data_IF_594360939756
#
_entry.id   IF_594360939756
#
_cell.length_a   1.000
_cell.length_b   1.000
_cell.length_c   1.000
_cell.angle_alpha   90.00
_cell.angle_beta   90.00
_cell.angle_gamma   90.00
#
_symmetry.space_group_name_H-M   'P 1'
#
loop_
_entity.id
_entity.type
_entity.pdbx_description
1 polymer ?
#
# COMPACT_ATOMS: atom_id res chain seq x y z
N UNK A 1 -43.34 9.34 55.82
CA UNK A 1 -42.09 9.83 55.05
C UNK A 1 -41.85 8.88 53.39
N UNK A 2 -42.04 7.78 53.84
CA UNK A 2 -42.15 6.76 52.75
C UNK A 2 -42.61 7.29 51.23
N UNK A 3 -43.47 8.21 50.93
CA UNK A 3 -44.23 8.26 49.91
C UNK A 3 -43.48 8.92 49.06
N UNK A 4 -42.75 10.42 49.95
CA UNK A 4 -42.26 11.43 48.97
C UNK A 4 -40.85 10.89 48.35
N UNK A 5 -40.15 9.44 48.70
CA UNK A 5 -38.96 8.94 48.65
C UNK A 5 -39.35 7.99 47.73
N UNK A 6 -40.42 7.45 47.08
CA UNK A 6 -40.85 6.79 46.00
C UNK A 6 -40.83 7.59 44.38
N UNK A 7 -41.20 8.85 45.03
CA UNK A 7 -41.58 9.57 43.77
C UNK A 7 -39.85 9.95 43.07
N UNK A 8 -39.24 10.37 43.69
CA UNK A 8 -37.81 10.84 43.60
C UNK A 8 -36.97 9.66 42.59
N UNK A 9 -37.16 8.13 42.98
CA UNK A 9 -36.45 7.27 42.22
C UNK A 9 -37.17 7.29 40.71
N UNK A 10 -38.42 7.46 40.60
CA UNK A 10 -39.04 7.15 39.13
C UNK A 10 -38.77 8.32 38.48
N UNK A 11 -38.85 9.29 38.73
CA UNK A 11 -38.15 11.00 37.96
C UNK A 11 -36.64 10.68 37.73
N UNK A 12 -35.60 9.96 38.38
CA UNK A 12 -34.51 9.64 38.07
C UNK A 12 -34.37 8.47 36.81
N UNK A 13 -35.04 7.29 36.90
CA UNK A 13 -35.14 6.51 36.16
C UNK A 13 -35.53 7.03 34.89
N UNK A 14 -36.57 7.94 34.60
CA UNK A 14 -37.06 8.58 33.32
C UNK A 14 -35.99 9.34 32.50
N UNK A 15 -34.85 9.81 32.98
CA UNK A 15 -33.54 10.57 32.55
C UNK A 15 -32.67 10.00 32.19
N UNK A 16 -33.31 8.53 31.08
CA UNK A 16 -32.24 8.24 29.95
C UNK A 16 -31.98 9.46 29.26
N UNK A 17 -30.82 9.90 29.46
CA UNK A 17 -30.37 10.99 28.13
C UNK A 17 -30.23 9.85 26.53
N UNK A 18 -31.31 10.23 25.59
CA UNK A 18 -30.91 9.41 24.44
C UNK A 18 -29.69 10.60 24.06
N UNK A 19 -28.87 9.53 23.83
CA UNK A 19 -27.11 10.06 23.41
C UNK A 19 -27.51 10.25 21.78
N UNK A 20 -28.24 10.66 21.20
CA UNK A 20 -28.12 10.62 19.60
C UNK A 20 -26.65 10.57 19.02
N UNK A 21 -26.24 9.37 18.83
CA UNK A 21 -25.14 9.10 18.30
C UNK A 21 -25.85 9.39 16.76
N UNK A 22 -25.48 10.60 16.09
CA UNK A 22 -25.43 10.69 14.70
C UNK A 22 -24.43 9.58 14.31
N UNK A 23 -24.75 8.13 13.14
CA UNK A 23 -24.23 7.57 12.54
C UNK A 23 -23.01 8.90 11.80
N UNK A 24 -22.10 8.36 12.29
CA UNK A 24 -21.13 9.00 10.91
C UNK A 24 -21.27 8.75 9.54
N UNK A 25 -21.48 10.03 8.66
CA UNK A 25 -22.14 9.80 7.51
C UNK A 25 -20.72 9.05 6.94
N UNK A 26 -21.35 7.63 6.45
CA UNK A 26 -20.18 6.95 5.24
C UNK A 26 -20.37 7.34 4.09
N UNK A 27 -19.20 8.04 3.94
CA UNK A 27 -19.57 8.55 2.20
C UNK A 27 -19.39 6.99 1.54
N UNK A 28 -20.51 6.45 1.11
CA UNK A 28 -20.37 5.18 0.59
C UNK A 28 -19.56 5.08 -0.75
N UNK A 29 -19.30 6.70 -1.60
CA UNK A 29 -18.16 6.79 -2.28
C UNK A 29 -17.02 6.56 -1.95
N UNK A 30 -16.87 6.65 -0.65
CA UNK A 30 -15.41 6.18 -1.23
C UNK A 30 -14.26 5.60 -0.39
N UNK A 31 -13.37 4.92 -1.44
CA UNK A 31 -12.65 3.33 -0.94
C UNK A 31 -11.68 3.57 0.13
N UNK A 32 -11.73 2.83 0.79
CA UNK A 32 -11.14 2.55 2.13
C UNK A 32 -9.60 2.01 2.25
N UNK A 33 -8.57 2.49 1.78
CA UNK A 33 -7.22 1.52 2.22
C UNK A 33 -7.23 0.61 3.36
N UNK A 34 -6.46 -0.64 3.35
CA UNK A 34 -5.83 -1.33 3.65
C UNK A 34 -4.95 -0.60 5.13
N UNK A 35 -5.05 -0.51 6.19
CA UNK A 35 -3.89 0.48 6.69
C UNK A 35 -2.80 1.78 6.26
N UNK A 36 -3.69 2.61 6.00
CA UNK A 36 -3.10 3.70 5.16
C UNK A 36 -1.86 4.06 5.95
N UNK A 37 -0.52 4.28 5.85
CA UNK A 37 0.31 4.82 6.22
C UNK A 37 0.19 6.66 5.30
N UNK A 38 0.56 7.67 6.33
CA UNK A 38 0.03 8.92 6.36
C UNK A 38 1.21 9.27 6.56
N UNK A 39 2.21 10.59 6.51
CA UNK A 39 3.31 10.74 7.06
C UNK A 39 2.43 12.01 7.84
N UNK A 40 3.07 12.47 8.76
CA UNK A 40 2.52 13.86 9.25
C UNK A 40 3.71 14.52 9.36
N UNK A 41 5.01 14.15 8.97
CA UNK A 41 6.09 15.05 8.87
C UNK A 41 5.63 16.07 7.45
N UNK A 42 6.38 17.59 7.36
CA UNK A 42 6.65 18.76 6.45
C UNK A 42 5.14 19.01 5.18
N UNK A 43 3.97 18.53 5.97
CA UNK A 43 2.94 18.27 5.25
C UNK A 43 2.55 19.35 4.59
N UNK A 44 1.52 19.62 3.26
CA UNK A 44 1.44 20.25 2.66
C UNK A 44 -0.11 21.25 2.96
N UNK A 45 0.07 22.56 2.21
CA UNK A 45 -1.23 23.06 2.59
C UNK A 45 -1.62 23.18 1.36
N UNK A 46 -3.06 23.79 1.43
CA UNK A 46 -3.89 23.83 0.28
C UNK A 46 -3.52 24.98 -0.31
N UNK A 47 -3.70 24.90 -1.84
CA UNK A 47 -2.86 25.93 -2.66
C UNK A 47 -1.55 25.73 -2.74
N UNK A 48 -0.62 25.42 -2.01
CA UNK A 48 0.56 25.00 -2.31
C UNK A 48 1.30 24.50 -3.57
N UNK A 49 2.06 24.62 -4.36
CA UNK A 49 2.68 24.19 -5.73
C UNK A 49 2.80 22.59 -5.16
N UNK A 50 3.33 22.13 -4.42
CA UNK A 50 3.41 20.82 -4.40
C UNK A 50 1.55 19.86 -4.41
N UNK A 51 1.06 20.84 -3.60
CA UNK A 51 -0.41 19.90 -3.86
C UNK A 51 -1.26 20.09 -5.18
N UNK A 52 -0.84 21.04 -6.22
CA UNK A 52 -1.07 21.23 -7.24
C UNK A 52 -0.18 20.18 -8.00
N UNK A 53 0.85 19.86 -8.20
CA UNK A 53 1.75 18.95 -8.44
C UNK A 53 1.32 17.18 -8.08
N UNK A 54 0.58 16.95 -7.41
CA UNK A 54 0.23 15.89 -6.30
C UNK A 54 -1.22 16.04 -6.87
N UNK A 55 -1.75 16.42 -7.19
CA UNK A 55 -3.44 16.57 -8.32
C UNK A 55 -2.98 16.51 -9.06
N UNK A 56 -2.06 17.00 -10.27
CA UNK A 56 -2.15 17.03 -11.61
C UNK A 56 -1.48 14.75 -11.68
N UNK A 57 -0.86 14.56 -10.63
CA UNK A 57 0.03 13.34 -10.70
C UNK A 57 -1.07 12.36 -10.55
N UNK A 58 -1.91 12.58 -9.87
CA UNK A 58 -3.15 11.50 -9.31
C UNK A 58 -4.22 11.68 -10.35
N UNK A 59 -4.30 12.50 -11.00
CA UNK A 59 -5.31 12.29 -12.18
C UNK A 59 -4.36 11.46 -13.29
N UNK A 60 -3.55 11.79 -13.45
CA UNK A 60 -2.49 11.25 -14.82
C UNK A 60 -2.29 9.16 -13.77
N UNK A 61 -1.98 9.41 -13.12
CA UNK A 61 -1.59 7.97 -12.44
C UNK A 61 -2.52 6.81 -13.21
N UNK A 62 -4.26 6.95 -12.98
CA UNK A 62 -4.94 6.21 -13.30
C UNK A 62 -5.21 5.78 -15.06
N UNK A 63 -5.19 6.82 -15.33
CA UNK A 63 -5.06 6.93 -17.12
C UNK A 63 -3.88 5.91 -17.38
N UNK A 64 -2.46 6.12 -17.23
CA UNK A 64 -1.20 6.08 -18.07
C UNK A 64 -0.96 4.59 -17.41
N UNK A 65 -1.64 3.92 -15.79
CA UNK A 65 -1.93 2.86 -15.74
C UNK A 65 -2.79 1.83 -16.10
N UNK A 66 -3.53 1.88 -16.94
CA UNK A 66 -4.23 1.26 -17.79
C UNK A 66 -3.98 0.88 -19.58
N UNK A 67 -3.05 1.97 -19.75
CA UNK A 67 -2.53 2.11 -20.99
C UNK A 67 -1.45 1.21 -20.65
N UNK A 68 -0.33 1.26 -19.79
CA UNK A 68 0.70 0.63 -19.39
C UNK A 68 0.77 -0.92 -18.58
N UNK A 69 -0.25 -1.68 -18.93
CA UNK A 69 -0.79 -3.25 -18.54
C UNK A 69 -0.91 -2.75 -17.16
N UNK A 70 -1.71 -2.25 -16.50
CA UNK A 70 -2.44 -1.99 -15.06
C UNK A 70 -0.59 -1.47 -13.58
N UNK A 71 -0.36 -0.81 -14.72
CA UNK A 71 0.57 -0.63 -13.92
C UNK A 71 1.72 1.23 -14.43
N UNK A 72 1.41 2.18 -13.45
CA UNK A 72 2.21 3.27 -13.84
C UNK A 72 3.19 3.78 -12.75
N UNK A 73 4.02 4.45 -12.78
CA UNK A 73 5.28 5.33 -12.04
C UNK A 73 5.50 6.45 -12.91
N UNK A 74 5.28 7.64 -12.65
CA UNK A 74 5.28 8.94 -12.77
C UNK A 74 6.04 10.19 -11.50
N UNK A 75 6.31 10.91 -12.05
CA UNK A 75 6.56 12.42 -11.25
C UNK A 75 5.61 13.81 -11.84
N UNK A 76 5.45 14.47 -11.02
CA UNK A 76 4.89 15.61 -11.50
C UNK A 76 5.81 17.36 -10.98
N UNK A 77 5.52 17.96 -11.54
CA UNK A 77 6.59 19.27 -11.02
C UNK A 77 7.92 19.58 -11.37
N UNK A 78 8.11 20.67 -11.33
CA UNK A 78 9.61 20.57 -11.73
C UNK A 78 11.20 20.16 -10.37
N UNK A 79 12.29 19.81 -10.71
CA UNK A 79 13.08 19.62 -9.64
C UNK A 79 13.09 20.15 -8.39
N UNK A 80 12.54 19.84 -7.45
CA UNK A 80 12.94 20.47 -6.36
C UNK A 80 11.84 20.12 -5.20
N UNK A 81 11.68 21.46 -4.40
CA UNK A 81 11.18 21.35 -3.14
C UNK A 81 9.60 20.29 -3.45
N UNK A 82 8.81 20.88 -4.58
CA UNK A 82 7.61 20.63 -4.81
C UNK A 82 7.35 19.90 -6.16
N UNK A 83 8.54 18.37 -6.08
CA UNK A 83 8.16 17.84 -6.93
C UNK A 83 7.67 16.83 -6.15
N UNK A 84 6.83 15.90 -6.81
CA UNK A 84 6.30 14.72 -6.32
C UNK A 84 6.48 13.28 -7.17
N UNK A 85 6.53 12.40 -6.49
CA UNK A 85 6.85 10.96 -7.33
C UNK A 85 5.64 10.12 -6.99
N UNK A 86 5.40 9.31 -7.62
CA UNK A 86 4.34 8.31 -7.11
C UNK A 86 3.99 7.19 -8.50
N UNK A 87 3.24 5.97 -7.64
CA UNK A 87 2.89 4.80 -8.75
C UNK A 87 1.78 4.42 -8.65
N UNK A 88 0.75 4.04 -9.38
CA UNK A 88 -0.22 3.18 -9.25
C UNK A 88 -0.18 2.11 -9.79
N UNK A 89 -0.80 0.52 -8.60
CA UNK A 89 -0.50 -0.81 -9.33
C UNK A 89 -1.74 -1.59 -9.12
N UNK A 90 -1.99 -2.18 -10.23
CA UNK A 90 -3.10 -3.42 -9.78
C UNK A 90 -2.22 -4.61 -9.12
N UNK A 91 -2.90 -5.44 -8.59
CA UNK A 91 -2.87 -6.58 -8.27
C UNK A 91 -2.79 -7.93 -9.54
N UNK A 92 -1.73 -8.66 -10.17
CA UNK A 92 -2.53 -9.73 -10.61
C UNK A 92 -3.23 -10.91 -10.38
N UNK A 93 -3.57 -11.12 -9.20
CA UNK A 93 -4.98 -11.75 -8.73
C UNK A 93 -6.24 -11.44 -8.69
N UNK A 94 -6.49 -10.05 -9.05
CA UNK A 94 -7.44 -9.49 -8.90
C UNK A 94 -7.98 -9.13 -10.59
N UNK A 95 -9.44 -8.70 -10.44
CA UNK A 95 -10.46 -8.90 -11.94
C UNK A 95 -9.96 -7.86 -12.47
N UNK A 96 -10.15 -7.47 -14.09
CA UNK A 96 -10.24 -6.05 -14.19
C UNK A 96 -11.13 -4.94 -13.80
N UNK A 97 -12.04 -5.52 -13.72
CA UNK A 97 -13.32 -4.78 -12.71
C UNK A 97 -12.68 -4.27 -11.49
N UNK A 98 -12.27 -5.18 -10.51
CA UNK A 98 -12.21 -4.24 -9.34
C UNK A 98 -10.68 -3.26 -9.88
N UNK A 99 -9.72 -4.14 -10.80
CA UNK A 99 -8.66 -3.21 -10.67
C UNK A 99 -9.01 -1.57 -11.27
N UNK A 100 -9.90 -1.42 -12.30
CA UNK A 100 -10.32 -0.34 -12.53
C UNK A 100 -11.48 0.60 -11.57
N UNK A 101 -11.67 0.12 -10.53
CA UNK A 101 -12.59 0.50 -9.74
C UNK A 101 -11.68 1.13 -8.47
N UNK A 102 -10.16 0.39 -8.62
CA UNK A 102 -9.69 1.22 -7.48
C UNK A 102 -8.62 1.91 -7.90
N UNK A 103 -8.22 1.91 -9.35
CA UNK A 103 -7.79 2.98 -10.06
C UNK A 103 -8.19 4.37 -10.03
N UNK A 104 -9.79 4.19 -10.62
CA UNK A 104 -10.45 5.49 -10.17
C UNK A 104 -10.83 6.04 -9.13
N UNK A 105 -11.26 5.57 -8.01
CA UNK A 105 -11.41 5.56 -6.72
C UNK A 105 -10.14 6.00 -5.50
N UNK A 106 -9.51 5.26 -5.71
CA UNK A 106 -7.94 5.03 -4.98
C UNK A 106 -7.36 7.00 -4.89
N UNK A 107 -6.72 7.47 -5.87
CA UNK A 107 -6.02 8.35 -6.22
C UNK A 107 -7.46 9.57 -5.53
N UNK A 108 -8.50 9.32 -6.00
CA UNK A 108 -9.33 10.79 -5.85
C UNK A 108 -9.56 10.54 -4.22
N UNK A 109 -9.75 9.57 -3.46
CA UNK A 109 -10.24 9.35 -1.71
C UNK A 109 -8.51 9.60 -1.07
N UNK A 110 -7.99 9.11 -1.81
CA UNK A 110 -6.38 8.88 -0.62
C UNK A 110 -5.93 10.63 0.02
N UNK A 111 -6.34 11.56 -0.71
CA UNK A 111 -6.43 13.17 -0.09
C UNK A 111 -7.21 13.35 0.94
N UNK A 112 -8.69 12.82 1.36
CA UNK A 112 -9.62 12.96 1.77
C UNK A 112 -8.93 11.77 3.82
N UNK A 113 -8.21 10.89 3.26
CA UNK A 113 -8.22 9.92 4.31
C UNK A 113 -6.53 9.96 4.79
N UNK A 114 -5.58 10.98 3.83
CA UNK A 114 -3.92 11.03 4.45
C UNK A 114 -4.30 12.66 4.00
N UNK A 115 -4.90 13.75 5.00
CA UNK A 115 -5.18 14.93 4.55
C UNK A 115 -3.59 15.73 4.62
N UNK A 116 -3.18 17.01 4.15
CA UNK A 116 -1.88 17.25 3.69
C UNK A 116 -0.56 16.38 4.15
N UNK A 117 -1.05 15.16 4.01
CA UNK A 117 0.40 14.25 3.81
C UNK A 117 1.11 14.38 2.56
N UNK A 118 2.53 14.60 2.69
CA UNK A 118 3.32 14.51 1.35
C UNK A 118 3.48 13.32 1.21
N UNK A 119 3.73 12.46 2.26
CA UNK A 119 4.49 10.92 2.09
C UNK A 119 2.85 9.64 2.19
N UNK A 120 2.47 9.20 1.24
CA UNK A 120 1.69 7.99 1.62
C UNK A 120 2.00 6.89 1.09
N UNK A 121 1.56 5.89 1.63
CA UNK A 121 1.20 4.60 1.00
C UNK A 121 0.26 3.67 1.36
N UNK A 122 -0.92 3.16 0.40
CA UNK A 122 -2.37 3.06 0.54
C UNK A 122 -2.18 2.02 0.04
N UNK A 123 -2.06 0.39 0.67
CA UNK A 123 -2.75 -0.72 -0.53
C UNK A 123 -4.52 -0.97 -0.05
N UNK A 124 -5.07 -1.09 -1.71
CA UNK A 124 -6.65 -1.21 -1.23
C UNK A 124 -6.59 -2.90 -1.68
N UNK A 125 -7.69 -3.46 -1.74
CA UNK A 125 -8.22 -4.70 -2.11
C UNK A 125 -7.50 -5.18 -3.55
N UNK A 126 -7.26 -4.34 -4.65
CA UNK A 126 -7.12 -4.11 -6.32
C UNK A 126 -6.19 -3.90 -6.71
N UNK A 127 -5.59 -2.65 -5.82
CA UNK A 127 -4.44 -1.87 -5.98
C UNK A 127 -3.61 -1.16 -5.13
N UNK A 128 -2.37 -1.16 -5.45
CA UNK A 128 -1.24 0.04 -4.38
C UNK A 128 -1.36 1.10 -5.10
N UNK A 129 -1.13 2.35 -4.13
CA UNK A 129 -1.21 3.75 -4.30
C UNK A 129 0.05 4.60 -3.85
N UNK A 130 0.80 4.65 -4.18
CA UNK A 130 2.23 5.32 -3.24
C UNK A 130 2.47 6.77 -3.64
N UNK A 131 2.93 7.61 -3.42
CA UNK A 131 3.34 8.77 -3.65
C UNK A 131 4.08 9.70 -2.52
N UNK A 132 4.87 10.35 -2.80
CA UNK A 132 6.41 11.05 -1.91
C UNK A 132 6.97 12.26 -2.24
N UNK A 133 7.42 13.19 -1.90
CA UNK A 133 8.07 14.10 -2.33
C UNK A 133 9.69 13.48 -2.27
N UNK A 134 10.27 12.28 -2.41
CA UNK A 134 11.27 11.80 -2.36
C UNK A 134 11.13 10.73 -3.51
N UNK A 135 12.34 10.25 -4.27
CA UNK A 135 12.29 9.43 -5.30
C UNK A 135 12.33 8.33 -4.77
N UNK A 136 11.28 6.68 -4.97
CA UNK A 136 11.73 5.45 -4.34
C UNK A 136 11.50 4.65 -5.40
N UNK A 137 11.35 5.16 -6.81
CA UNK A 137 11.12 3.88 -7.55
C UNK A 137 12.37 2.72 -7.76
N UNK A 138 13.97 2.77 -7.03
CA UNK A 138 14.90 2.10 -7.37
C UNK A 138 15.44 2.04 -6.18
N UNK A 139 15.15 2.00 -4.82
CA UNK A 139 15.28 2.04 -3.37
C UNK A 139 14.59 0.71 -3.06
N UNK A 140 14.96 -0.43 -2.39
CA UNK A 140 14.58 -1.20 -1.62
C UNK A 140 14.06 -0.90 0.03
N UNK A 141 12.81 -0.14 0.08
CA UNK A 141 12.58 0.30 1.49
C UNK A 141 11.99 -1.04 2.10
N UNK A 142 12.65 -1.66 3.21
CA UNK A 142 12.30 -2.79 3.89
C UNK A 142 11.32 -2.47 4.92
N UNK A 143 11.17 -0.82 5.41
CA UNK A 143 10.60 -0.41 6.66
C UNK A 143 8.82 -1.05 6.00
N UNK A 144 8.60 -0.90 5.02
CA UNK A 144 7.19 -0.89 4.67
C UNK A 144 6.67 -2.96 4.46
N UNK A 145 7.62 -3.42 4.45
CA UNK A 145 7.48 -4.83 5.13
C UNK A 145 7.09 -5.01 6.57
N UNK A 146 7.97 -4.35 7.32
CA UNK A 146 7.63 -4.72 8.75
C UNK A 146 6.20 -4.68 9.28
N UNK A 147 4.88 -3.94 8.66
CA UNK A 147 3.88 -3.51 8.96
C UNK A 147 2.86 -5.04 8.62
N UNK A 148 4.01 -5.94 7.97
CA UNK A 148 2.66 -7.40 8.00
C UNK A 148 3.30 -8.32 8.77
N UNK A 149 3.82 -8.19 9.65
CA UNK A 149 3.93 -9.17 10.90
C UNK A 149 2.92 -9.52 11.84
N UNK A 150 1.28 -8.80 11.28
CA UNK A 150 0.78 -9.03 12.01
C UNK A 150 -0.72 -9.39 11.60
N UNK A 151 -0.28 -10.01 10.32
CA UNK A 151 -1.50 -11.33 9.99
C UNK A 151 -0.95 -12.23 10.79
N UNK A 152 -2.15 -12.73 12.28
CA UNK A 152 -1.50 -14.16 13.11
C UNK A 152 -2.30 -15.20 12.18
N UNK A 153 -0.64 -15.71 11.55
CA UNK A 153 -0.83 -16.81 11.35
C UNK A 153 -1.86 -17.94 12.41
N UNK A 154 -3.03 -18.73 12.18
CA UNK A 154 -3.81 -19.05 13.29
C UNK A 154 -2.73 -20.49 13.24
N UNK A 155 -2.08 -21.08 14.66
CA UNK A 155 -1.73 -21.70 15.00
C UNK A 155 -1.80 -23.50 14.07
N UNK A 156 -1.16 -24.01 13.18
CA UNK A 156 -1.40 -25.25 12.62
C UNK A 156 -1.80 -26.00 13.46
N UNK A 157 -2.90 -26.53 13.97
CA UNK A 157 -3.53 -27.26 14.72
C UNK A 157 -4.95 -27.72 13.74
N UNK A 158 -4.58 -28.61 12.86
CA UNK A 158 -5.21 -29.93 12.25
C UNK A 158 -6.55 -29.68 11.44
N UNK A 159 -6.63 -28.69 10.19
CA UNK A 159 -7.62 -28.97 9.64
C UNK A 159 -7.45 -28.69 8.31
N UNK A 160 -8.01 -29.61 7.17
CA UNK A 160 -7.68 -29.54 5.74
C UNK A 160 -8.11 -28.49 5.26
N UNK A 161 -7.06 -27.91 5.46
CA UNK A 161 -7.55 -26.51 4.47
C UNK A 161 -7.24 -26.98 2.36
N UNK A 162 -8.46 -26.31 2.00
CA UNK A 162 -8.17 -25.96 0.53
C UNK A 162 -7.09 -25.26 -0.04
N UNK A 163 -6.84 -26.01 -1.54
CA UNK A 163 -5.64 -25.43 -2.12
C UNK A 163 -5.01 -24.13 -2.36
N UNK A 164 -5.93 -23.16 -2.13
CA UNK A 164 -6.06 -22.32 -2.85
C UNK A 164 -5.12 -20.86 -2.79
N UNK A 165 -4.31 -20.75 -1.54
CA UNK A 165 -3.55 -19.67 -0.68
C UNK A 165 -1.86 -20.15 -0.22
N UNK A 166 -1.36 -21.00 -0.50
CA UNK A 166 -0.31 -21.41 -0.19
C UNK A 166 0.69 -21.25 -1.22
N UNK A 167 0.86 -19.85 -2.12
CA UNK A 167 1.63 -19.73 -3.06
C UNK A 167 2.69 -18.62 -2.62
N UNK A 168 3.46 -18.57 -1.13
CA UNK A 168 4.14 -17.51 -0.95
C UNK A 168 5.64 -17.57 -1.61
N UNK A 169 5.95 -16.62 -2.18
CA UNK A 169 7.73 -17.00 -2.27
C UNK A 169 8.58 -16.56 -1.84
N UNK A 170 9.63 -17.41 -1.40
CA UNK A 170 10.40 -16.85 -0.50
C UNK A 170 11.83 -17.09 -1.05
N UNK A 171 12.94 -15.79 -1.97
CA UNK A 171 13.47 -15.69 -2.39
C UNK A 171 15.51 -15.67 -0.98
N UNK A 172 15.91 -16.35 -1.11
CA UNK A 172 16.84 -15.99 0.04
C UNK A 172 18.19 -15.34 -1.31
N UNK A 173 19.02 -14.07 -1.02
CA UNK A 173 20.03 -13.59 -1.39
C UNK A 173 21.17 -14.34 -0.41
N UNK A 174 21.93 -15.19 -1.20
CA UNK A 174 23.07 -15.52 -0.93
C UNK A 174 24.31 -14.53 -0.95
N UNK A 175 24.32 -14.11 0.76
CA UNK A 175 25.92 -13.40 0.28
C UNK A 175 27.23 -13.89 0.34
N UNK A 176 28.01 -13.63 -0.61
CA UNK A 176 29.27 -14.08 -1.32
C UNK A 176 30.06 -14.66 -0.28
N UNK A 177 30.70 -16.33 -0.05
CA UNK A 177 31.88 -17.05 0.63
C UNK A 177 32.52 -16.85 -0.56
N UNK A 178 33.62 -16.12 -0.49
CA UNK A 178 34.81 -15.80 -1.09
C UNK A 178 35.81 -17.32 -1.40
N UNK A 179 35.76 -17.90 -2.64
CA UNK A 179 36.39 -19.59 -2.79
C UNK A 179 36.87 -19.02 -4.04
N UNK A 180 38.33 -19.74 -4.54
CA UNK A 180 39.65 -19.78 -4.52
C UNK A 180 38.88 -20.32 -6.59
N UNK A 181 37.79 -20.64 -6.63
CA UNK A 181 37.66 -20.38 -8.29
C UNK A 181 36.95 -19.44 -9.40
N UNK A 182 36.98 -17.89 -8.58
CA UNK A 182 36.50 -17.39 -9.17
C UNK A 182 37.21 -16.20 -10.53
N UNK A 183 38.02 -16.63 -10.57
CA UNK A 183 39.60 -15.43 -10.91
C UNK A 183 38.94 -15.36 -12.58
N UNK A 184 38.19 -16.45 -13.10
CA UNK A 184 37.96 -16.03 -14.55
C UNK A 184 36.41 -15.42 -15.14
N UNK A 185 35.59 -15.75 -14.13
CA UNK A 185 34.51 -14.87 -14.78
C UNK A 185 33.58 -13.57 -13.84
N UNK A 186 33.46 -13.04 -14.13
CA UNK A 186 33.39 -11.79 -13.21
C UNK A 186 32.16 -11.72 -12.61
N UNK A 187 32.34 -11.23 -10.94
CA UNK A 187 30.92 -11.35 -9.83
C UNK A 187 29.26 -10.99 -11.17
N UNK A 188 28.94 -12.06 -10.78
CA UNK A 188 27.72 -11.98 -11.12
C UNK A 188 26.96 -12.63 -10.24
N UNK A 189 26.11 -11.97 -9.16
CA UNK A 189 25.49 -12.44 -8.08
C UNK A 189 24.07 -13.40 -8.77
N UNK A 190 24.37 -14.69 -7.80
CA UNK A 190 23.44 -15.55 -7.95
C UNK A 190 21.83 -15.32 -7.06
N UNK A 191 20.87 -15.71 -7.55
CA UNK A 191 19.58 -15.95 -6.67
C UNK A 191 18.94 -17.31 -7.02
N UNK A 192 18.57 -18.01 -6.01
CA UNK A 192 17.89 -18.90 -5.91
C UNK A 192 16.01 -18.38 -5.32
N UNK A 193 15.31 -18.96 -6.35
CA UNK A 193 14.03 -19.20 -5.89
C UNK A 193 13.41 -20.50 -6.23
N UNK A 194 12.95 -20.74 -4.87
CA UNK A 194 12.67 -22.44 -4.92
C UNK A 194 11.00 -22.36 -4.86
N UNK A 195 10.01 -22.76 -6.15
CA UNK A 195 8.78 -23.58 -6.50
C UNK A 195 8.66 -24.84 -6.09
N UNK A 196 7.70 -24.65 -4.45
CA UNK A 196 7.47 -26.15 -4.06
C UNK A 196 6.93 -27.30 -5.49
N UNK A 197 7.83 -27.90 -5.94
CA UNK A 197 7.56 -28.83 -6.80
C UNK A 197 8.45 -28.78 -7.88
N UNK A 198 8.96 -28.56 -8.74
CA UNK A 198 9.86 -28.83 -10.05
C UNK A 198 11.49 -27.46 -9.87
N UNK A 199 12.52 -28.43 -10.07
CA UNK A 199 13.51 -27.78 -10.58
C UNK A 199 12.79 -26.98 -12.29
N UNK A 200 13.24 -25.61 -12.03
CA UNK A 200 13.50 -25.31 -13.64
C UNK A 200 14.52 -24.22 -13.33
N UNK A 201 15.39 -24.74 -13.65
CA UNK A 201 16.79 -24.49 -14.16
C UNK A 201 17.12 -22.19 -15.14
N UNK A 202 17.80 -21.64 -13.67
CA UNK A 202 18.32 -20.44 -14.19
C UNK A 202 17.59 -19.50 -15.24
N UNK A 203 17.19 -18.30 -14.40
CA UNK A 203 16.88 -17.36 -14.94
C UNK A 203 17.92 -16.02 -15.05
N UNK A 204 19.32 -16.34 -16.88
CA UNK A 204 19.57 -15.77 -16.35
C UNK A 204 19.70 -14.08 -16.89
N UNK A 205 20.16 -13.31 -15.95
CA UNK A 205 19.22 -12.09 -15.96
C UNK A 205 20.70 -11.72 -16.90
N UNK A 206 20.22 -10.61 -18.05
CA UNK A 206 21.39 -10.44 -19.26
C UNK A 206 21.78 -9.17 -18.87
N UNK A 207 22.94 -8.84 -18.77
CA UNK A 207 23.77 -7.35 -18.48
C UNK A 207 22.81 -7.09 -20.19
N UNK A 208 22.35 -5.90 -19.92
CA UNK A 208 22.09 -4.67 -20.73
C UNK A 208 23.46 -3.86 -20.37
N UNK A 209 24.66 -3.91 -21.09
CA UNK A 209 25.53 -2.52 -21.03
C UNK A 209 24.92 -1.21 -21.66
N UNK A 210 24.71 -0.14 -20.77
CA UNK A 210 24.64 0.81 -21.13
C UNK A 210 26.33 1.75 -21.12
N UNK A 211 26.81 1.76 -22.44
CA UNK A 211 27.85 2.28 -22.77
C UNK A 211 27.57 3.29 -23.99
N UNK A 212 27.43 4.34 -23.78
CA UNK A 212 27.73 5.81 -23.91
C UNK A 212 27.30 6.76 -23.04
#
# INVERSE_FOLDING_TARGET
MASRLLLLLIVASLCRTAVSQAPAAQDDNLLHPHWPSCSTADNYTVGSQFKKNLDQLLAALPVEARDNGWFYMGSAGAAGADQVFGLIMCYTDRNAMQCLDCLDRGPAGITKICPGSRRVSAAYDACLLRYSDTPFFSVADLSEASLQETWSLPSARGTRQSSFYTRQRVCRVLHSANTRRQTALGKAGFAECFLSGTRQRFCRVSKRHSAK
#
